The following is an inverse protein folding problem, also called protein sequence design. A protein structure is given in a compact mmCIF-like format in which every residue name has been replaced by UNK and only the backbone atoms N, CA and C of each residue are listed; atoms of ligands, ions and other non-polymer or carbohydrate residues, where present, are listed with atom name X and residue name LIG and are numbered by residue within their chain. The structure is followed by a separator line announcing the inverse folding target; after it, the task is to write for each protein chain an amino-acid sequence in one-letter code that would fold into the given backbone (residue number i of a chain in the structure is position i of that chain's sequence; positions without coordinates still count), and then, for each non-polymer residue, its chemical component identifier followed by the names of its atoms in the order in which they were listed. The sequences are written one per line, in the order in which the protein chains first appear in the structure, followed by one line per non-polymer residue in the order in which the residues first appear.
data_IF_595584984976
#
_entry.id   IF_595584984976
#
_cell.length_a   1.000
_cell.length_b   1.000
_cell.length_c   1.000
_cell.angle_alpha   90.00
_cell.angle_beta   90.00
_cell.angle_gamma   90.00
#
_symmetry.space_group_name_H-M   'P 1'
#
loop_
_entity.id
_entity.type
_entity.pdbx_description
1 polymer ?
#
# COMPACT_ATOMS: atom_id res chain seq x y z
N UNK A 1 0.14 25.21 -0.84
CA UNK A 1 1.20 23.76 -0.90
C UNK A 1 1.26 22.73 0.37
N UNK A 2 0.67 21.40 0.15
CA UNK A 2 0.84 20.40 1.27
C UNK A 2 2.57 20.22 1.30
N UNK A 3 2.99 20.29 2.75
CA UNK A 3 4.16 19.89 2.67
C UNK A 3 4.30 18.57 2.90
N UNK A 4 5.22 17.70 1.85
CA UNK A 4 5.60 16.25 2.46
C UNK A 4 5.90 16.22 3.74
N UNK A 5 5.31 15.34 4.49
CA UNK A 5 5.83 15.06 6.06
C UNK A 5 6.25 13.30 5.87
N UNK A 6 7.51 13.15 6.05
CA UNK A 6 7.84 11.85 7.19
C UNK A 6 7.19 11.16 8.11
N UNK A 7 6.08 9.82 8.03
CA UNK A 7 5.93 9.68 9.12
C UNK A 7 6.40 8.05 9.52
N UNK A 8 6.24 6.98 10.61
CA UNK A 8 6.48 6.89 11.01
C UNK A 8 5.47 5.46 10.51
N UNK A 9 5.88 4.48 9.84
CA UNK A 9 5.03 3.29 8.99
C UNK A 9 4.11 2.22 10.30
N UNK A 10 2.94 3.23 10.66
CA UNK A 10 2.50 2.64 11.70
C UNK A 10 1.04 1.95 11.34
N UNK A 11 0.95 2.27 9.86
CA UNK A 11 -1.02 2.14 9.66
C UNK A 11 -0.65 1.24 8.52
N UNK A 12 -1.48 0.34 8.21
CA UNK A 12 -1.82 -0.74 6.70
C UNK A 12 -2.96 -0.11 6.07
N UNK A 13 -2.58 -0.26 4.62
CA UNK A 13 -4.24 0.34 3.70
C UNK A 13 -4.13 -1.10 2.92
N UNK A 14 -5.69 -0.87 3.00
CA UNK A 14 -6.08 -1.77 1.64
C UNK A 14 -5.89 -0.58 0.50
N UNK A 15 -5.08 -1.46 -1.01
CA UNK A 15 -5.02 -0.73 -2.05
C UNK A 15 -5.57 -1.79 -3.42
N UNK A 16 -6.67 -1.21 -3.49
CA UNK A 16 -6.86 -2.12 -5.59
C UNK A 16 -6.18 -1.28 -6.66
N UNK A 17 -5.52 -2.11 -7.14
CA UNK A 17 -5.04 -1.78 -8.12
C UNK A 17 -4.60 -2.91 -9.58
N UNK A 18 -4.42 -2.75 -11.04
CA UNK A 18 -4.67 -3.43 -11.95
C UNK A 18 -3.41 -4.56 -12.15
N UNK A 19 -2.22 -3.96 -12.06
CA UNK A 19 -1.31 -4.86 -11.89
C UNK A 19 0.26 -4.22 -11.24
N UNK A 20 1.33 -5.14 -10.92
CA UNK A 20 3.02 -4.89 -10.38
C UNK A 20 3.22 -4.31 -12.03
N UNK A 21 4.04 -2.81 -12.02
CA UNK A 21 4.72 -2.40 -12.99
C UNK A 21 5.85 -3.62 -12.76
N UNK A 22 6.97 -3.18 -13.95
CA UNK A 22 8.32 -3.56 -13.68
C UNK A 22 9.03 -3.13 -12.64
N UNK A 23 8.76 -1.86 -12.73
CA UNK A 23 9.66 -1.30 -11.47
C UNK A 23 9.44 -1.33 -10.32
N UNK A 24 7.84 -2.15 -10.08
CA UNK A 24 7.64 -2.87 -8.34
C UNK A 24 6.60 -1.34 -8.03
N UNK A 25 5.97 -0.80 -9.30
CA UNK A 25 4.91 0.04 -8.56
C UNK A 25 3.44 -0.46 -9.00
N UNK A 26 2.34 0.20 -7.90
CA UNK A 26 0.83 0.04 -7.99
C UNK A 26 0.68 0.67 -9.42
N UNK A 27 0.12 -0.28 -10.53
CA UNK A 27 -0.61 0.62 -11.89
C UNK A 27 -1.96 0.95 -11.80
N UNK A 28 -2.17 2.60 -11.67
CA UNK A 28 -3.71 2.82 -11.30
C UNK A 28 -4.48 2.50 -9.60
N UNK A 29 -3.99 2.72 -8.78
CA UNK A 29 -3.99 2.31 -7.18
C UNK A 29 -4.82 3.75 -6.54
N UNK A 30 -5.94 2.33 -6.41
CA UNK A 30 -7.14 3.37 -5.26
C UNK A 30 -7.35 2.69 -3.87
N UNK A 31 -7.06 3.58 -3.14
CA UNK A 31 -7.28 3.65 -1.76
C UNK A 31 -9.06 2.51 -1.91
N UNK A 32 -8.58 2.02 -0.75
CA UNK A 32 -10.28 1.17 -0.50
C UNK A 32 -10.83 0.96 0.83
N UNK A 33 -9.13 1.32 2.21
CA UNK A 33 -9.84 1.52 3.68
C UNK A 33 -8.02 1.39 4.37
N UNK A 34 -8.74 1.47 5.51
CA UNK A 34 -7.08 1.43 6.31
C UNK A 34 -7.70 -0.45 6.90
N UNK A 35 -6.44 -0.87 7.73
CA UNK A 35 -6.98 -2.25 7.94
C UNK A 35 -5.95 -2.38 9.08
N UNK A 36 -6.92 -2.37 10.38
CA UNK A 36 -6.34 -2.00 11.72
C UNK A 36 -6.68 -3.39 12.35
N UNK A 37 -6.59 -4.64 11.56
CA UNK A 37 -7.02 -5.79 11.80
C UNK A 37 -5.17 -6.44 11.32
N UNK A 38 -4.51 -5.95 10.34
CA UNK A 38 -2.91 -6.23 9.89
C UNK A 38 -2.51 -5.54 10.46
N UNK A 39 -0.59 -6.40 11.05
CA UNK A 39 0.12 -5.39 11.48
C UNK A 39 1.19 -4.78 10.42
N UNK A 40 1.88 -3.67 10.40
CA UNK A 40 2.92 -3.35 9.42
C UNK A 40 3.49 -4.36 9.10
N UNK A 41 4.74 -4.87 9.89
CA UNK A 41 5.56 -5.82 9.79
C UNK A 41 5.14 -7.02 9.06
N UNK A 42 3.69 -7.00 8.92
CA UNK A 42 3.19 -8.64 7.77
C UNK A 42 3.08 -7.94 6.72
N UNK A 43 2.73 -7.04 6.11
CA UNK A 43 2.95 -6.30 4.94
C UNK A 43 4.19 -6.79 3.69
N UNK A 44 3.54 -7.65 2.97
CA UNK A 44 3.97 -8.74 2.05
C UNK A 44 3.47 -7.81 0.47
N UNK A 45 4.62 -8.26 -0.45
CA UNK A 45 3.79 -8.32 -1.87
C UNK A 45 3.55 -9.57 -2.37
N UNK A 46 1.82 -9.86 -2.57
CA UNK A 46 0.88 -10.69 -2.82
C UNK A 46 1.76 -11.08 -3.54
N UNK A 47 2.10 -12.41 -4.08
CA UNK A 47 2.21 -13.28 -5.22
C UNK A 47 0.72 -14.01 -6.01
N UNK A 48 1.08 -13.55 -7.33
CA UNK A 48 0.46 -13.64 -8.05
C UNK A 48 -0.12 -15.19 -7.92
N UNK A 49 -1.51 -15.55 -7.76
CA UNK A 49 -1.88 -17.34 -7.76
C UNK A 49 -2.00 -17.82 -8.97
#
# INVERSE_FOLDING_TARGET
MTTLRWVAPAIVVQVAFVEWTRDGLLRHPRFVGVRDDKPPPDVRRESVR
#
